data_IF_421391839653
#
_entry.id   IF_421391839653
#
_cell.length_a   1.000
_cell.length_b   1.000
_cell.length_c   1.000
_cell.angle_alpha   90.00
_cell.angle_beta   90.00
_cell.angle_gamma   90.00
#
_symmetry.space_group_name_H-M   'P 1'
#
loop_
_entity.id
_entity.type
_entity.pdbx_description
1 polymer ?
#
# COMPACT_ATOMS: atom_id res chain seq x y z
N UNK A 1 22.63 -12.25 -14.43
CA UNK A 1 23.14 -11.73 -13.33
C UNK A 1 22.63 -12.06 -11.88
N UNK A 2 23.39 -13.01 -11.01
CA UNK A 2 22.42 -13.44 -9.64
C UNK A 2 22.05 -12.59 -9.22
N UNK A 3 20.34 -12.66 -8.48
CA UNK A 3 19.73 -11.45 -7.74
C UNK A 3 20.22 -10.85 -6.89
N UNK A 4 20.59 -9.52 -6.03
CA UNK A 4 21.26 -9.55 -4.66
C UNK A 4 20.56 -10.08 -3.83
N UNK A 5 21.20 -10.45 -2.45
CA UNK A 5 19.82 -10.72 -1.04
C UNK A 5 19.40 -9.72 -0.85
N UNK A 6 17.89 -10.03 -0.28
CA UNK A 6 17.07 -9.37 0.13
C UNK A 6 17.38 -7.81 0.96
N UNK A 7 18.87 -8.46 1.72
CA UNK A 7 19.07 -7.29 3.37
C UNK A 7 20.07 -6.24 2.15
N UNK A 8 20.14 -6.86 1.07
CA UNK A 8 21.27 -5.76 0.52
C UNK A 8 20.13 -4.76 -0.36
N UNK A 9 18.99 -5.30 -0.85
CA UNK A 9 17.86 -4.47 -1.33
C UNK A 9 17.54 -3.69 -0.32
N UNK A 10 17.23 -4.17 0.47
CA UNK A 10 16.68 -3.72 1.55
C UNK A 10 17.42 -1.54 2.48
N UNK A 11 18.77 -2.23 2.13
CA UNK A 11 20.12 -1.16 2.58
C UNK A 11 19.58 -0.32 1.42
N UNK A 12 19.52 -0.82 0.44
CA UNK A 12 19.63 0.59 -0.91
C UNK A 12 18.20 1.29 -0.65
N UNK A 13 17.13 0.58 -0.41
CA UNK A 13 16.09 1.37 -0.28
C UNK A 13 15.97 1.99 0.69
N UNK A 14 16.45 1.74 1.67
CA UNK A 14 16.60 2.77 3.38
C UNK A 14 17.05 3.64 2.85
N UNK A 15 18.58 3.43 1.77
CA UNK A 15 18.89 5.00 1.80
C UNK A 15 18.74 5.65 0.62
N UNK A 16 17.47 5.02 -0.29
CA UNK A 16 17.40 6.17 -1.06
C UNK A 16 16.09 6.60 -0.47
N UNK A 17 15.71 5.95 0.79
CA UNK A 17 14.19 6.94 0.85
C UNK A 17 14.92 7.71 1.91
N UNK A 18 15.75 7.33 2.82
CA UNK A 18 16.54 8.88 4.03
C UNK A 18 17.25 9.60 3.22
N UNK A 19 18.03 9.45 2.19
CA UNK A 19 19.52 10.24 1.87
C UNK A 19 19.19 11.07 0.67
N UNK A 20 18.37 10.37 -0.27
CA UNK A 20 18.07 10.46 -1.22
C UNK A 20 16.62 11.27 -2.09
N UNK A 21 15.53 10.47 -1.33
CA UNK A 21 14.13 11.24 -1.60
C UNK A 21 13.99 12.33 -1.48
N UNK A 22 14.27 12.98 0.11
CA UNK A 22 14.29 14.31 0.56
C UNK A 22 14.99 15.57 -0.39
N UNK A 23 16.11 15.07 -1.21
CA UNK A 23 16.89 15.97 -1.98
C UNK A 23 16.02 16.00 -3.61
N UNK A 24 14.75 15.18 -4.23
CA UNK A 24 14.46 15.22 -5.13
C UNK A 24 13.36 15.95 -5.02
N UNK A 25 12.88 17.10 -5.51
CA UNK A 25 11.69 18.12 -5.28
C UNK A 25 10.44 17.68 -6.72
N UNK A 26 11.22 17.11 -7.55
CA UNK A 26 10.55 16.37 -8.53
C UNK A 26 9.56 15.04 -8.51
N UNK A 27 8.11 14.95 -8.61
CA UNK A 27 8.06 13.41 -8.57
C UNK A 27 7.79 12.45 -6.94
N UNK A 28 8.43 13.03 -6.10
CA UNK A 28 8.27 12.85 -4.68
C UNK A 28 7.49 11.85 -4.44
N UNK A 29 6.29 11.53 -4.62
CA UNK A 29 5.38 11.04 -4.72
C UNK A 29 5.42 9.66 -5.10
N UNK A 30 5.48 9.82 -6.53
CA UNK A 30 5.68 8.28 -7.55
C UNK A 30 6.95 7.55 -6.64
N UNK A 31 8.15 8.04 -6.55
CA UNK A 31 9.85 7.82 -6.35
C UNK A 31 8.66 7.10 -4.66
N UNK A 32 8.31 7.87 -3.83
CA UNK A 32 8.15 7.22 -2.47
C UNK A 32 7.10 5.86 -2.62
N UNK A 33 6.11 6.02 -3.25
CA UNK A 33 5.20 5.19 -3.58
C UNK A 33 6.24 4.09 -4.59
N UNK A 34 7.31 3.90 -5.33
CA UNK A 34 8.12 2.85 -5.21
C UNK A 34 8.77 2.22 -4.64
N UNK A 35 9.34 3.20 -3.63
CA UNK A 35 10.65 2.85 -2.58
C UNK A 35 10.34 2.17 -1.17
N UNK A 36 8.90 3.77 -0.82
CA UNK A 36 8.46 3.08 0.57
C UNK A 36 6.98 1.69 0.34
N UNK A 37 6.70 1.49 -1.10
CA UNK A 37 5.94 0.09 -1.15
C UNK A 37 6.58 -1.10 -1.18
N UNK A 38 7.35 -0.89 -1.68
CA UNK A 38 9.10 -2.06 -1.60
C UNK A 38 9.18 -2.11 0.05
N UNK A 39 9.75 -1.59 0.09
CA UNK A 39 10.20 -0.97 1.59
C UNK A 39 8.93 -1.68 3.02
N UNK A 40 7.79 -1.07 2.90
CA UNK A 40 6.78 -1.68 3.44
C UNK A 40 6.49 -3.04 3.73
N UNK A 41 6.42 -3.78 2.07
CA UNK A 41 6.59 -5.10 2.00
C UNK A 41 7.53 -5.99 2.26
N UNK A 42 8.81 -5.51 2.52
CA UNK A 42 10.24 -6.56 2.83
C UNK A 42 9.94 -6.51 4.07
N UNK A 43 9.83 -5.49 4.71
CA UNK A 43 9.70 -5.40 6.33
C UNK A 43 8.49 -5.94 6.57
N UNK A 44 7.08 -6.23 6.08
CA UNK A 44 5.99 -6.68 6.17
C UNK A 44 6.46 -8.67 6.01
N UNK A 45 7.21 -8.87 5.64
CA UNK A 45 7.96 -10.42 5.30
C UNK A 45 8.53 -10.34 6.45
N UNK A 46 9.58 -9.62 6.65
CA UNK A 46 10.57 -9.84 7.82
C UNK A 46 9.55 -10.12 8.98
N UNK A 47 8.55 -9.21 9.62
CA UNK A 47 7.70 -9.66 10.54
C UNK A 47 7.00 -10.90 10.58
N UNK A 48 6.65 -11.27 9.51
CA UNK A 48 5.89 -12.77 9.30
C UNK A 48 7.36 -13.51 9.62
N UNK A 49 7.96 -13.49 9.19
CA UNK A 49 9.38 -14.34 9.29
C UNK A 49 9.53 -14.61 10.66
N UNK A 50 9.35 -13.50 11.37
CA UNK A 50 10.40 -13.53 13.17
C UNK A 50 9.29 -13.96 13.57
N UNK A 51 7.99 -13.45 13.58
CA UNK A 51 6.62 -13.98 14.13
C UNK A 51 6.59 -15.79 14.47
N UNK A 52 6.96 -16.64 12.95
CA UNK A 52 7.02 -17.31 13.37
C UNK A 52 8.22 -18.27 13.48
N UNK A 53 9.60 -17.45 13.27
CA UNK A 53 10.63 -18.11 14.79
C UNK A 53 9.69 -17.58 16.07
N UNK A 54 8.94 -17.17 16.36
CA UNK A 54 8.88 -16.66 17.87
C UNK A 54 9.07 -15.37 18.17
N UNK A 55 10.42 -14.83 17.73
CA UNK A 55 10.80 -13.22 17.70
C UNK A 55 9.54 -12.45 17.64
N UNK A 56 8.90 -12.30 18.77
CA UNK A 56 7.87 -10.83 18.61
C UNK A 56 8.43 -9.55 18.65
N UNK A 57 9.29 -9.79 19.16
CA UNK A 57 9.96 -8.12 19.54
C UNK A 57 10.44 -7.89 18.36
N UNK A 58 11.11 -8.44 17.80
CA UNK A 58 11.67 -8.30 16.36
C UNK A 58 10.49 -8.19 15.21
N UNK A 59 9.52 -8.70 15.61
CA UNK A 59 8.09 -8.95 14.45
C UNK A 59 7.32 -7.43 14.36
N UNK A 60 7.63 -7.07 15.54
CA UNK A 60 7.10 -5.85 16.34
C UNK A 60 7.91 -4.22 15.63
N UNK A 61 9.32 -4.62 16.05
CA UNK A 61 10.22 -3.72 15.15
C UNK A 61 9.98 -3.18 14.06
N UNK A 62 10.16 -4.60 12.63
CA UNK A 62 9.56 -4.17 11.50
C UNK A 62 8.33 -3.28 11.45
N UNK A 63 7.36 -3.77 11.85
CA UNK A 63 5.97 -3.65 12.15
C UNK A 63 6.17 -1.60 12.05
N UNK A 64 7.03 -1.12 13.10
CA UNK A 64 7.14 0.19 13.40
C UNK A 64 8.07 0.81 12.31
N UNK A 65 8.81 0.09 12.25
CA UNK A 65 9.75 0.71 10.64
C UNK A 65 8.33 0.57 9.42
N UNK A 66 7.70 0.13 9.38
CA UNK A 66 6.48 0.46 8.21
C UNK A 66 6.02 1.72 8.39
N UNK A 67 5.34 1.79 9.41
CA UNK A 67 4.76 3.28 10.53
C UNK A 67 5.47 4.45 10.03
N UNK A 68 6.98 4.00 10.50
CA UNK A 68 7.72 5.16 10.44
C UNK A 68 8.24 5.57 8.84
N UNK A 69 7.74 4.64 7.39
CA UNK A 69 8.44 5.02 6.03
C UNK A 69 8.03 6.42 5.99
N UNK A 70 7.24 6.57 6.45
CA UNK A 70 6.38 7.84 5.45
C UNK A 70 7.44 9.17 6.01
N UNK A 71 7.92 9.73 4.72
CA UNK A 71 8.74 11.00 5.08
C UNK A 71 7.59 12.57 5.43
N UNK A 72 8.10 13.12 6.13
CA UNK A 72 7.35 14.01 7.08
C UNK A 72 7.30 15.67 6.14
N UNK A 73 7.75 14.87 4.59
CA UNK A 73 7.80 16.46 3.49
C UNK A 73 6.49 16.14 2.88
N UNK A 74 5.89 14.68 2.60
CA UNK A 74 4.92 14.26 1.89
C UNK A 74 3.15 14.49 2.49
N UNK A 75 2.41 14.98 2.19
CA UNK A 75 1.13 15.56 2.28
C UNK A 75 0.71 14.00 2.92
N UNK A 76 -0.31 13.98 3.62
CA UNK A 76 -1.07 12.55 4.29
C UNK A 76 -1.96 12.69 3.65
N UNK A 77 -2.48 12.61 2.92
CA UNK A 77 -3.36 12.68 1.76
C UNK A 77 -2.76 11.62 0.28
N UNK A 78 -1.28 11.96 0.16
CA UNK A 78 -0.08 11.09 -0.44
C UNK A 78 -0.25 9.53 -0.07
N UNK A 79 -0.21 9.16 1.23
CA UNK A 79 0.32 8.45 2.41
C UNK A 79 -0.52 6.97 2.31
N UNK A 80 -0.32 6.64 1.11
CA UNK A 80 -0.13 5.03 0.57
C UNK A 80 0.71 4.49 -0.10
N UNK A 81 0.98 3.34 0.20
CA UNK A 81 0.77 1.63 0.96
C UNK A 81 1.40 1.62 1.99
N UNK A 82 2.14 2.30 2.85
CA UNK A 82 3.03 1.14 3.69
C UNK A 82 2.31 0.78 4.90
N UNK A 83 1.51 1.60 5.37
CA UNK A 83 0.65 1.22 6.71
C UNK A 83 -0.25 0.33 6.35
N UNK A 84 -0.87 -0.04 5.01
CA UNK A 84 -2.02 -0.93 5.02
C UNK A 84 -1.58 -2.92 5.12
N UNK A 85 0.44 -2.74 5.12
CA UNK A 85 1.14 -4.16 5.46
C UNK A 85 0.54 -3.88 6.93
N UNK A 86 1.08 -2.89 7.62
CA UNK A 86 0.88 -2.98 9.12
C UNK A 86 -0.92 -3.64 9.45
N UNK A 87 -1.62 -3.11 9.09
CA UNK A 87 -2.93 -2.91 9.05
C UNK A 87 -3.34 -4.80 8.71
N UNK A 88 -2.65 -5.31 7.69
CA UNK A 88 -2.83 -6.57 7.46
C UNK A 88 -2.59 -7.56 8.46
N UNK A 89 -0.83 -7.14 8.73
CA UNK A 89 -0.34 -7.94 9.81
C UNK A 89 -1.41 -7.94 11.10
N UNK A 90 -1.87 -6.86 11.49
CA UNK A 90 -2.56 -7.20 13.00
C UNK A 90 -4.20 -7.37 12.93
N UNK A 91 -4.92 -7.62 11.40
CA UNK A 91 -6.14 -8.27 11.30
C UNK A 91 -5.70 -9.69 11.11
N UNK A 92 -4.79 -10.25 10.91
CA UNK A 92 -4.46 -11.58 10.56
C UNK A 92 -4.09 -12.26 11.92
N UNK A 93 -3.70 -11.59 12.98
CA UNK A 93 -3.70 -12.02 14.09
C UNK A 93 -4.51 -11.24 14.91
N UNK A 94 -6.04 -11.45 14.40
CA UNK A 94 -7.17 -11.00 15.04
C UNK A 94 -7.30 -10.04 15.93
N UNK A 95 -6.24 -8.78 15.62
CA UNK A 95 -6.31 -7.50 16.43
C UNK A 95 -6.86 -6.61 15.28
N UNK A 96 -8.15 -6.78 15.16
CA UNK A 96 -8.84 -5.76 14.04
C UNK A 96 -9.00 -4.33 14.44
N UNK A 97 -8.69 -4.07 16.36
CA UNK A 97 -8.34 -2.34 16.57
C UNK A 97 -7.56 -2.44 16.13
N UNK A 98 -6.14 -2.68 16.33
CA UNK A 98 -5.07 -2.19 15.68
C UNK A 98 -5.03 -2.21 14.33
N UNK A 99 -5.36 -2.86 13.78
CA UNK A 99 -6.01 -2.89 12.11
C UNK A 99 -6.46 -2.18 11.75
N UNK A 100 -7.65 -1.77 12.16
CA UNK A 100 -8.67 -0.54 12.10
C UNK A 100 -8.02 0.90 12.48
N UNK A 101 -7.04 0.74 13.26
CA UNK A 101 -6.10 2.07 13.82
C UNK A 101 -5.48 2.55 12.67
N UNK A 102 -4.42 1.35 11.83
CA UNK A 102 -3.84 1.77 10.99
C UNK A 102 -4.03 2.06 9.77
N UNK A 103 -5.58 1.52 9.32
CA UNK A 103 -5.96 2.03 8.40
C UNK A 103 -6.94 3.16 8.27
N UNK A 104 -7.43 4.02 9.60
CA UNK A 104 -8.03 4.98 9.50
C UNK A 104 -7.82 6.19 8.67
N UNK A 105 -6.73 6.73 8.65
CA UNK A 105 -5.72 7.43 8.25
C UNK A 105 -6.45 7.85 6.67
N UNK A 106 -6.07 6.51 6.14
CA UNK A 106 -6.57 6.37 4.90
C UNK A 106 -8.19 6.61 4.27
N UNK A 107 -8.72 6.20 5.19
CA UNK A 107 -10.34 5.77 5.24
C UNK A 107 -11.16 7.58 5.64
N UNK A 108 -10.20 7.93 6.44
CA UNK A 108 -10.73 9.84 6.57
C UNK A 108 -10.23 10.63 5.18
N UNK A 109 -9.12 10.10 4.46
CA UNK A 109 -8.95 11.00 3.67
C UNK A 109 -9.78 10.48 2.47
N UNK A 110 -10.24 9.33 2.22
CA UNK A 110 -11.29 8.78 1.27
C UNK A 110 -12.96 9.68 1.71
N UNK A 111 -13.19 10.01 2.52
CA UNK A 111 -14.57 10.74 3.45
C UNK A 111 -14.13 11.68 2.91
N UNK A 112 -13.52 12.49 3.38
CA UNK A 112 -13.98 14.20 2.91
C UNK A 112 -14.17 14.56 1.82
N UNK A 113 -13.21 13.48 0.39
CA UNK A 113 -13.65 14.57 -0.73
C UNK A 113 -14.99 14.28 -1.53
N UNK A 114 -15.15 12.90 -1.06
CA UNK A 114 -16.49 12.13 -1.35
C UNK A 114 -17.12 12.58 -0.83
N UNK A 115 -17.60 13.80 -0.07
CA UNK A 115 -18.56 14.52 0.69
C UNK A 115 -18.40 16.06 0.67
N UNK A 116 -17.80 16.66 -0.33
CA UNK A 116 -17.60 18.06 -0.18
C UNK A 116 -17.91 18.24 -1.85
N UNK A 117 -18.51 17.23 -2.46
CA UNK A 117 -19.21 17.65 -3.74
C UNK A 117 -18.27 18.28 -4.78
N UNK A 118 -16.95 17.80 -4.85
CA UNK A 118 -16.53 17.83 -5.97
C UNK A 118 -15.26 16.92 -6.79
N UNK A 119 -16.76 16.71 -7.56
CA UNK A 119 -16.30 15.47 -8.38
C UNK A 119 -14.83 15.78 -8.95
N UNK A 120 -13.65 16.34 -8.96
CA UNK A 120 -12.64 16.75 -9.34
C UNK A 120 -11.52 15.82 -8.71
N UNK A 121 -12.20 16.00 -7.10
CA UNK A 121 -10.45 14.99 -5.95
C UNK A 121 -11.65 13.59 -6.24
N UNK A 122 -12.75 12.80 -6.00
CA UNK A 122 -13.09 11.52 -5.93
C UNK A 122 -12.27 10.66 -6.53
N UNK A 123 -11.54 10.59 -7.57
CA UNK A 123 -10.28 9.52 -7.74
C UNK A 123 -9.29 9.50 -6.52
N UNK A 124 -8.55 10.47 -5.88
CA UNK A 124 -7.70 10.25 -4.68
C UNK A 124 -8.44 9.29 -3.69
N UNK A 125 -9.72 10.25 -3.51
CA UNK A 125 -10.66 9.05 -2.45
C UNK A 125 -10.90 7.46 -2.98
N UNK A 126 -11.53 7.64 -4.22
CA UNK A 126 -11.58 5.68 -4.76
C UNK A 126 -10.16 4.83 -4.40
N UNK A 127 -8.82 5.82 -4.30
CA UNK A 127 -7.68 5.04 -4.32
C UNK A 127 -7.37 4.53 -2.99
N UNK A 128 -7.97 6.03 -2.13
CA UNK A 128 -7.94 5.27 -0.38
C UNK A 128 -8.91 4.51 -0.03
N UNK A 129 -9.91 4.18 -0.64
CA UNK A 129 -10.75 2.79 0.20
C UNK A 129 -10.67 1.65 -0.37
N UNK A 130 -9.90 1.75 -1.97
CA UNK A 130 -9.26 0.27 -2.23
C UNK A 130 -8.03 0.50 -1.81
N UNK A 131 -7.09 0.66 -1.09
CA UNK A 131 -5.93 0.25 -0.14
C UNK A 131 -6.26 -0.22 0.71
N UNK A 132 -7.65 0.57 1.72
CA UNK A 132 -8.02 0.92 2.71
C UNK A 132 -8.88 -0.68 3.26
N UNK A 133 -9.50 -1.39 2.15
CA UNK A 133 -10.29 -2.83 2.59
C UNK A 133 -9.00 -3.50 2.16
N UNK A 134 -8.52 -3.42 0.98
CA UNK A 134 -7.61 -4.87 0.53
C UNK A 134 -6.96 -4.84 1.90
N UNK A 135 -6.35 -4.83 2.98
CA UNK A 135 -5.69 -5.59 4.10
C UNK A 135 -6.96 -6.40 5.23
N UNK A 136 -8.17 -6.16 4.85
CA UNK A 136 -9.28 -6.46 5.56
C UNK A 136 -9.77 -7.59 4.85
N UNK A 137 -9.96 -8.04 3.44
CA UNK A 137 -10.04 -8.76 2.52
C UNK A 137 -11.57 -8.87 2.10
N UNK A 138 -11.89 -7.33 2.02
CA UNK A 138 -13.48 -6.88 1.94
C UNK A 138 -13.16 -6.74 0.68
N UNK A 139 -13.45 -7.74 -0.38
CA UNK A 139 -13.68 -7.95 -1.72
C UNK A 139 -14.72 -6.78 -2.69
N UNK A 140 -15.56 -7.04 -1.67
CA UNK A 140 -16.81 -5.74 -2.25
C UNK A 140 -16.23 -4.20 -2.19
N UNK A 141 -15.53 -3.85 -1.38
CA UNK A 141 -15.51 -2.13 -1.64
C UNK A 141 -14.46 -2.13 -2.15
N UNK A 142 -13.53 -3.03 -2.53
CA UNK A 142 -12.12 -3.53 -2.99
C UNK A 142 -12.52 -2.85 -4.38
N UNK A 143 -13.45 -4.52 -5.39
CA UNK A 143 -14.39 -3.96 -6.50
C UNK A 143 -14.68 -2.80 -6.92
N UNK A 144 -15.62 -2.16 -5.94
CA UNK A 144 -16.67 -1.07 -5.69
C UNK A 144 -15.80 0.32 -6.17
N UNK A 145 -14.37 0.23 -5.91
CA UNK A 145 -13.74 1.66 -5.45
C UNK A 145 -12.96 1.23 -6.82
N UNK A 146 -12.65 -0.03 -7.13
CA UNK A 146 -12.28 -0.10 -8.59
C UNK A 146 -12.47 0.15 -9.55
N UNK A 147 -13.92 -0.19 -9.54
CA UNK A 147 -14.74 0.26 -10.66
C UNK A 147 -15.15 1.60 -10.82
N UNK A 148 -15.31 2.58 -9.68
CA UNK A 148 -15.13 3.63 -9.23
C UNK A 148 -13.98 4.73 -10.25
N UNK A 149 -12.59 3.97 -9.74
CA UNK A 149 -11.41 4.68 -10.78
C UNK A 149 -11.49 4.47 -11.91
N UNK A 150 -12.06 3.38 -12.72
CA UNK A 150 -12.16 2.70 -13.63
C UNK A 150 -13.17 4.17 -14.77
N UNK A 151 -14.35 4.02 -13.60
CA UNK A 151 -15.67 4.84 -14.53
C UNK A 151 -14.86 6.41 -14.75
N UNK A 152 -14.09 6.89 -13.49
CA UNK A 152 -13.37 8.12 -13.74
C UNK A 152 -12.16 8.32 -14.58
N UNK A 153 -11.29 7.14 -15.10
CA UNK A 153 -10.03 7.11 -16.20
C UNK A 153 -10.96 7.05 -17.67
N UNK A 154 -12.34 6.39 -17.58
CA UNK A 154 -12.84 6.30 -18.90
C UNK A 154 -14.04 7.53 -19.52
N UNK A 155 -13.80 8.12 -18.43
CA UNK A 155 -14.18 9.89 -18.89
C UNK A 155 -13.44 10.67 -19.47
N UNK A 156 -11.69 9.98 -19.48
CA UNK A 156 -10.62 10.43 -20.21
C UNK A 156 -10.32 9.94 -21.69
N UNK A 157 -10.34 10.65 -22.97
CA UNK A 157 -10.74 10.15 -24.36
C UNK A 157 -9.45 9.20 -24.52
N UNK A 158 -9.48 8.01 -25.38
CA UNK A 158 -9.80 6.96 -25.16
C UNK A 158 -8.33 6.19 -24.87
N UNK A 159 -9.02 5.49 -23.67
CA UNK A 159 -8.09 4.30 -23.20
C UNK A 159 -8.69 3.18 -23.05
N UNK A 160 -8.99 2.92 -24.39
CA UNK A 160 -9.47 1.34 -24.88
C UNK A 160 -8.41 0.33 -24.41
N UNK A 161 -7.38 0.46 -24.20
CA UNK A 161 -6.12 -0.90 -23.68
C UNK A 161 -5.80 -0.36 -22.28
N UNK A 162 -5.96 0.31 -21.10
CA UNK A 162 -5.33 0.72 -20.10
C UNK A 162 -5.76 0.38 -18.54
N UNK A 163 -6.82 -0.54 -18.50
CA UNK A 163 -7.84 -0.98 -18.19
C UNK A 163 -6.69 -2.88 -17.66
N UNK A 164 -6.01 -2.65 -18.30
CA UNK A 164 -5.54 -3.84 -17.23
C UNK A 164 -4.61 -3.63 -16.49
N UNK A 165 -5.15 -3.49 -15.00
CA UNK A 165 -5.53 -3.89 -13.99
C UNK A 165 -3.59 -4.98 -13.39
N UNK A 166 -2.55 -5.13 -13.39
CA UNK A 166 -2.06 -6.14 -13.79
C UNK A 166 -1.06 -5.61 -12.47
N UNK A 167 -1.21 -6.13 -11.11
CA UNK A 167 -0.25 -5.75 -10.17
C UNK A 167 0.08 -7.59 -9.73
N UNK A 168 1.28 -7.62 -9.32
CA UNK A 168 2.15 -8.65 -9.65
C UNK A 168 1.72 -8.78 -7.44
N UNK A 169 1.45 -9.73 -7.57
CA UNK A 169 1.24 -10.07 -5.60
C UNK A 169 2.42 -10.34 -4.85
N UNK A 170 2.41 -9.73 -4.18
CA UNK A 170 3.90 -9.61 -3.23
C UNK A 170 4.22 -10.46 -2.92
N UNK A 171 3.94 -11.58 -2.34
CA UNK A 171 4.55 -12.82 -1.82
C UNK A 171 5.38 -13.70 -2.50
N UNK A 172 5.51 -13.35 -4.04
CA UNK A 172 6.27 -13.66 -4.87
C UNK A 172 5.34 -14.98 -5.68
N UNK A 173 4.37 -15.27 -4.94
CA UNK A 173 3.52 -16.60 -5.66
C UNK A 173 3.28 -16.81 -7.30
N UNK A 174 4.08 -14.85 -7.81
CA UNK A 174 3.66 -15.01 -9.33
C UNK A 174 2.64 -15.01 -9.84
N UNK A 175 1.44 -14.41 -8.88
CA UNK A 175 0.21 -14.16 -9.19
C UNK A 175 -0.05 -12.85 -9.84
N UNK A 176 -0.85 -12.33 -10.88
CA UNK A 176 -0.51 -11.17 -11.21
C UNK A 176 -2.29 -10.86 -11.02
N UNK A 177 -2.87 -10.07 -10.35
CA UNK A 177 -3.84 -9.61 -10.03
C UNK A 177 -4.31 -8.74 -11.57
N UNK A 178 -5.74 -9.34 -11.94
CA UNK A 178 -6.43 -9.40 -12.97
C UNK A 178 -7.61 -8.53 -13.09
N UNK A 179 -8.46 -8.68 -11.44
CA UNK A 179 -9.23 -7.91 -11.10
C UNK A 179 -9.02 -7.59 -9.59
N UNK A 180 -9.77 -6.41 -9.29
CA UNK A 180 -9.32 -6.25 -7.91
C UNK A 180 -10.50 -7.12 -7.05
N UNK A 181 -11.41 -7.97 -7.04
CA UNK A 181 -12.25 -8.77 -6.31
C UNK A 181 -10.95 -9.68 -5.78
N UNK A 182 -9.98 -9.76 -7.04
CA UNK A 182 -9.08 -11.07 -6.29
C UNK A 182 -8.00 -10.46 -5.77
N UNK A 183 -7.53 -9.04 -5.20
CA UNK A 183 -6.81 -8.04 -4.75
C UNK A 183 -6.76 -8.93 -2.90
N UNK A 184 -6.58 -9.83 -2.93
CA UNK A 184 -6.23 -10.35 -1.38
C UNK A 184 -4.51 -10.48 -1.38
N UNK A 185 -3.97 -9.58 -1.11
CA UNK A 185 -2.71 -9.53 -0.90
C UNK A 185 -2.70 -11.48 -0.04
N UNK A 186 -1.79 -12.13 -1.75
CA UNK A 186 -1.29 -13.53 -1.12
C UNK A 186 -2.10 -14.42 -0.39
N UNK A 187 -3.72 -15.16 -0.58
CA UNK A 187 -4.29 -16.17 0.05
C UNK A 187 -3.68 -17.45 0.44
N UNK A 188 -2.49 -17.65 0.46
CA UNK A 188 -1.62 -18.86 0.44
C UNK A 188 -0.44 -18.66 1.40
#
# INVERSE_FOLDING_TARGET
>A
MPNPPINRVMEYLETALNENLPQITSNLVVLFFVVGYNLGRIYYNKAQEDKLAGDRELAMSYLRKIVDIVPEQLPEWQLLPPRMFAARYYHQEGDDEAAGREACPSRQLALEPLSDDDEGNELSAFWHILFSTIPFGDEKNATAALAMIGKTFNAWPPFEEALLFELECDDNCGHVWKDPGDMGWCKY
#
